data_IF_868399086644
#
_entry.id   IF_868399086644
#
_cell.length_a   1.000
_cell.length_b   1.000
_cell.length_c   1.000
_cell.angle_alpha   90.00
_cell.angle_beta   90.00
_cell.angle_gamma   90.00
#
_symmetry.space_group_name_H-M   'P 1'
#
loop_
_entity.id
_entity.type
_entity.pdbx_description
1 polymer ?
#
# COMPACT_ATOMS: atom_id res chain seq x y z
N UNK A 1 24.00 23.52 -53.29
CA UNK A 1 23.97 22.28 -52.71
C UNK A 1 22.82 22.44 -51.24
N UNK A 2 22.14 21.25 -51.76
CA UNK A 2 20.66 21.59 -50.90
C UNK A 2 21.24 20.54 -50.17
N UNK A 3 21.04 20.36 -48.87
CA UNK A 3 20.98 19.29 -48.07
C UNK A 3 19.84 18.69 -47.27
N UNK A 4 19.39 17.44 -47.93
CA UNK A 4 18.19 16.63 -48.00
C UNK A 4 17.64 15.94 -46.79
N UNK A 5 18.36 16.54 -45.38
CA UNK A 5 18.24 16.37 -43.65
C UNK A 5 17.24 17.10 -43.36
N UNK A 6 16.42 17.90 -43.84
CA UNK A 6 15.61 18.86 -43.37
C UNK A 6 13.85 18.31 -43.66
N UNK A 7 13.61 17.19 -44.10
CA UNK A 7 12.68 16.91 -44.10
C UNK A 7 11.58 15.77 -42.49
N UNK A 8 11.09 17.25 -41.80
CA UNK A 8 10.14 16.75 -40.88
C UNK A 8 9.67 15.55 -40.97
N UNK A 9 9.53 14.26 -40.17
CA UNK A 9 8.50 12.82 -40.67
C UNK A 9 6.87 13.92 -40.21
N UNK A 10 5.95 13.32 -41.14
CA UNK A 10 4.68 13.71 -41.31
C UNK A 10 4.05 12.92 -39.54
N UNK A 11 3.66 13.78 -38.75
CA UNK A 11 2.79 13.31 -37.74
C UNK A 11 2.42 12.12 -38.03
N UNK A 12 2.62 11.08 -37.38
CA UNK A 12 1.99 9.68 -37.15
C UNK A 12 0.66 10.00 -36.94
N UNK A 13 -0.36 9.56 -37.70
CA UNK A 13 -1.69 9.69 -37.04
C UNK A 13 -2.40 8.69 -36.81
N UNK A 14 -2.01 8.47 -35.46
CA UNK A 14 -2.90 7.22 -34.64
C UNK A 14 -3.89 7.20 -34.97
N UNK A 15 -4.57 6.37 -35.54
CA UNK A 15 -5.83 5.29 -35.81
C UNK A 15 -7.06 5.83 -34.86
N UNK A 16 -7.45 6.29 -34.56
CA UNK A 16 -8.36 6.24 -33.32
C UNK A 16 -9.17 5.09 -33.40
N UNK A 17 -9.44 4.69 -32.12
CA UNK A 17 -10.27 3.18 -32.31
C UNK A 17 -11.87 4.04 -32.21
N UNK A 18 -12.22 3.01 -33.41
CA UNK A 18 -13.80 3.67 -33.65
C UNK A 18 -14.98 3.36 -32.67
N UNK A 19 -15.37 4.07 -32.06
CA UNK A 19 -16.47 3.91 -30.85
C UNK A 19 -17.71 3.11 -31.26
N UNK A 20 -18.48 2.53 -30.26
CA UNK A 20 -19.47 1.53 -30.52
C UNK A 20 -20.55 2.43 -31.79
N UNK A 21 -20.67 3.56 -31.25
CA UNK A 21 -21.48 4.58 -32.29
C UNK A 21 -21.17 4.97 -33.43
N UNK A 22 -19.71 5.04 -33.60
CA UNK A 22 -19.01 5.26 -35.30
C UNK A 22 -18.92 4.11 -35.90
N UNK A 23 -19.27 2.55 -35.31
CA UNK A 23 -19.25 1.70 -35.80
C UNK A 23 -20.75 1.49 -36.43
N UNK A 24 -21.44 1.80 -35.70
CA UNK A 24 -23.18 1.68 -35.65
C UNK A 24 -23.43 2.56 -37.07
N UNK A 25 -23.08 3.66 -36.81
CA UNK A 25 -23.67 4.53 -37.76
C UNK A 25 -22.86 4.23 -38.86
N UNK A 26 -21.31 3.66 -39.45
CA UNK A 26 -20.99 3.32 -40.22
C UNK A 26 -21.57 2.14 -41.38
N UNK A 27 -21.90 1.19 -40.42
CA UNK A 27 -22.84 0.10 -40.54
C UNK A 27 -24.44 0.75 -41.52
N UNK A 28 -24.76 1.29 -40.81
CA UNK A 28 -25.97 1.93 -41.30
C UNK A 28 -26.22 2.45 -42.61
N UNK A 29 -24.80 3.04 -43.12
CA UNK A 29 -24.85 3.97 -43.97
C UNK A 29 -24.31 2.70 -44.96
N UNK A 30 -23.85 1.63 -45.14
CA UNK A 30 -23.84 0.41 -45.59
C UNK A 30 -24.96 -0.58 -45.57
N UNK A 31 -26.08 -0.24 -44.78
CA UNK A 31 -26.91 -1.30 -44.10
C UNK A 31 -27.16 -2.77 -45.42
N UNK A 32 -27.97 -2.21 -46.49
CA UNK A 32 -28.48 -2.74 -47.87
C UNK A 32 -27.03 -4.19 -48.09
N UNK A 33 -25.81 -3.15 -48.56
CA UNK A 33 -24.82 -4.15 -48.87
C UNK A 33 -24.29 -5.09 -48.10
N UNK A 34 -24.58 -4.86 -46.51
CA UNK A 34 -24.22 -5.54 -45.31
C UNK A 34 -24.96 -6.44 -45.81
N UNK A 35 -26.67 -6.26 -45.23
CA UNK A 35 -27.22 -7.58 -45.32
C UNK A 35 -27.25 -8.32 -47.02
N UNK A 36 -27.12 -8.09 -47.69
CA UNK A 36 -26.31 -8.60 -49.11
C UNK A 36 -25.38 -9.49 -48.89
N UNK A 37 -24.48 -9.04 -48.64
CA UNK A 37 -23.33 -10.52 -47.74
C UNK A 37 -23.75 -11.51 -47.01
N UNK A 38 -24.66 -10.60 -46.09
CA UNK A 38 -24.82 -12.09 -44.86
C UNK A 38 -25.94 -12.70 -45.13
N UNK A 39 -26.93 -12.06 -46.24
CA UNK A 39 -27.85 -12.60 -46.59
C UNK A 39 -28.25 -12.91 -48.07
N UNK A 40 -27.53 -13.65 -48.93
CA UNK A 40 -27.72 -13.66 -50.15
C UNK A 40 -29.11 -13.99 -50.97
N UNK A 41 -29.70 -14.89 -50.46
CA UNK A 41 -31.18 -15.41 -50.29
C UNK A 41 -32.32 -14.53 -50.07
N UNK A 42 -31.68 -12.94 -49.24
CA UNK A 42 -33.09 -11.94 -48.99
C UNK A 42 -33.25 -11.25 -50.12
N UNK A 43 -34.18 -10.58 -49.64
CA UNK A 43 -35.31 -9.88 -50.68
C UNK A 43 -35.55 -8.26 -50.13
N UNK A 44 -35.16 -7.42 -51.25
CA UNK A 44 -35.71 -6.05 -50.77
C UNK A 44 -37.15 -5.44 -50.87
N UNK A 45 -38.06 -5.24 -49.96
CA UNK A 45 -39.57 -4.90 -50.52
C UNK A 45 -39.35 -3.44 -49.81
N UNK A 46 -39.92 -2.44 -50.29
CA UNK A 46 -39.58 -0.66 -50.33
C UNK A 46 -38.87 -0.76 -49.06
N UNK A 47 -38.74 -0.32 -48.16
CA UNK A 47 -38.00 0.08 -46.93
C UNK A 47 -37.35 -1.02 -45.93
N UNK A 48 -37.67 -2.35 -46.22
CA UNK A 48 -37.42 -3.27 -45.60
C UNK A 48 -36.48 -4.35 -46.46
N UNK A 49 -35.67 -4.72 -45.72
CA UNK A 49 -35.13 -6.43 -46.15
C UNK A 49 -35.65 -7.68 -45.40
N UNK A 50 -35.97 -8.57 -46.21
CA UNK A 50 -37.11 -9.81 -45.78
C UNK A 50 -35.85 -11.05 -46.11
N UNK A 51 -35.59 -11.96 -44.75
CA UNK A 51 -35.19 -13.03 -44.63
C UNK A 51 -36.04 -14.14 -44.02
N UNK A 52 -35.43 -15.62 -44.05
CA UNK A 52 -36.41 -16.54 -43.38
C UNK A 52 -36.08 -16.28 -41.79
N UNK A 53 -35.22 -16.23 -41.73
CA UNK A 53 -34.74 -16.36 -39.85
C UNK A 53 -33.07 -15.30 -40.14
N UNK A 54 -32.39 -15.67 -38.72
CA UNK A 54 -31.43 -14.94 -38.32
C UNK A 54 -30.30 -15.49 -39.11
N UNK A 55 -30.12 -16.70 -39.35
CA UNK A 55 -29.16 -17.61 -40.13
C UNK A 55 -29.11 -17.83 -41.68
N UNK A 56 -30.11 -16.98 -42.59
CA UNK A 56 -30.29 -16.57 -43.58
C UNK A 56 -31.37 -17.62 -44.32
N UNK A 57 -31.88 -18.36 -44.22
CA UNK A 57 -32.52 -19.50 -44.29
C UNK A 57 -33.65 -18.27 -45.72
N UNK A 58 -34.07 -19.10 -47.13
CA UNK A 58 -34.82 -18.18 -47.36
C UNK A 58 -36.32 -18.01 -47.34
N UNK A 59 -36.98 -16.96 -46.67
CA UNK A 59 -38.17 -16.86 -46.06
C UNK A 59 -38.61 -15.31 -46.59
N UNK A 60 -39.40 -14.51 -45.38
CA UNK A 60 -39.82 -13.84 -45.32
C UNK A 60 -40.44 -13.05 -44.10
N UNK A 61 -40.01 -14.11 -42.93
CA UNK A 61 -40.52 -14.40 -41.58
C UNK A 61 -39.37 -13.04 -40.62
N UNK A 62 -38.46 -12.58 -41.15
CA UNK A 62 -37.34 -11.78 -40.55
C UNK A 62 -37.45 -10.69 -41.65
N UNK A 63 -37.86 -9.51 -41.06
CA UNK A 63 -37.58 -8.06 -41.12
C UNK A 63 -36.46 -7.22 -40.87
N UNK A 64 -36.16 -6.44 -41.71
CA UNK A 64 -35.24 -5.54 -41.06
C UNK A 64 -35.37 -4.00 -41.58
N UNK A 65 -35.50 -2.87 -41.37
CA UNK A 65 -36.06 -1.56 -41.38
C UNK A 65 -34.42 -1.12 -41.90
N UNK A 66 -34.40 -0.77 -43.43
CA UNK A 66 -33.40 0.01 -44.18
C UNK A 66 -32.43 1.23 -44.16
N UNK A 67 -34.17 2.39 -43.70
CA UNK A 67 -33.86 3.63 -43.48
C UNK A 67 -34.87 4.70 -42.43
N UNK A 68 -34.54 5.46 -42.52
CA UNK A 68 -35.48 6.56 -40.62
C UNK A 68 -34.52 5.93 -40.02
N UNK A 69 -35.28 6.53 -38.74
CA UNK A 69 -34.72 6.38 -37.21
C UNK A 69 -34.55 5.56 -37.02
N UNK A 70 -35.38 4.13 -37.69
CA UNK A 70 -35.46 2.86 -37.34
C UNK A 70 -34.40 1.63 -38.10
N UNK A 71 -33.63 2.40 -38.82
CA UNK A 71 -33.02 1.60 -39.86
C UNK A 71 -32.18 0.63 -38.93
N UNK A 72 -31.64 -0.79 -39.39
CA UNK A 72 -31.00 -1.58 -38.06
C UNK A 72 -31.92 -2.42 -37.90
N UNK A 73 -33.27 -1.63 -37.14
CA UNK A 73 -34.28 -2.65 -36.52
C UNK A 73 -34.31 -3.54 -37.60
N UNK A 74 -34.70 -4.86 -36.62
CA UNK A 74 -35.52 -6.27 -37.17
C UNK A 74 -36.14 -6.78 -36.10
N UNK A 75 -36.96 -7.49 -36.68
CA UNK A 75 -37.93 -8.49 -35.85
C UNK A 75 -38.71 -9.58 -36.63
N UNK A 76 -38.25 -10.61 -36.23
CA UNK A 76 -38.61 -12.36 -36.92
C UNK A 76 -40.15 -12.20 -35.99
N UNK A 77 -41.29 -12.56 -36.80
CA UNK A 77 -42.60 -12.77 -36.93
C UNK A 77 -42.99 -14.28 -36.81
N UNK A 78 -42.24 -15.03 -37.21
CA UNK A 78 -42.57 -16.47 -36.91
C UNK A 78 -41.95 -17.04 -35.25
N UNK A 79 -40.91 -16.48 -34.64
CA UNK A 79 -40.17 -16.42 -33.75
C UNK A 79 -40.76 -15.41 -32.38
N UNK A 80 -41.36 -14.54 -32.82
CA UNK A 80 -41.56 -13.26 -32.17
C UNK A 80 -40.57 -12.61 -31.44
N UNK A 81 -39.06 -12.85 -32.23
CA UNK A 81 -37.73 -12.55 -31.28
C UNK A 81 -37.40 -10.83 -32.03
N UNK A 82 -36.86 -9.76 -31.81
CA UNK A 82 -36.21 -8.56 -32.49
C UNK A 82 -35.07 -8.29 -31.75
N UNK A 83 -34.37 -7.05 -32.63
CA UNK A 83 -33.52 -5.97 -32.09
C UNK A 83 -32.73 -5.07 -32.58
N UNK A 84 -31.41 -4.93 -32.40
CA UNK A 84 -30.47 -4.08 -33.05
C UNK A 84 -29.54 -4.88 -34.17
N UNK A 85 -29.14 -4.14 -34.98
CA UNK A 85 -28.39 -4.50 -35.76
C UNK A 85 -27.01 -5.05 -35.30
N UNK A 86 -26.90 -5.00 -33.90
CA UNK A 86 -25.38 -5.74 -32.97
C UNK A 86 -26.35 -7.34 -32.35
N UNK A 87 -27.58 -6.97 -31.86
CA UNK A 87 -28.56 -8.31 -31.63
C UNK A 87 -28.39 -9.45 -33.31
N UNK A 88 -28.45 -9.03 -34.59
CA UNK A 88 -28.37 -9.18 -35.77
C UNK A 88 -27.36 -10.15 -35.99
N UNK A 89 -26.21 -9.28 -35.85
CA UNK A 89 -25.01 -10.00 -35.66
C UNK A 89 -24.47 -10.85 -35.34
N UNK A 90 -24.40 -10.86 -33.86
CA UNK A 90 -24.71 -11.35 -32.76
C UNK A 90 -25.15 -12.43 -33.03
N UNK A 91 -26.19 -12.75 -33.57
CA UNK A 91 -27.20 -14.18 -33.56
C UNK A 91 -26.97 -14.47 -34.62
N UNK A 92 -26.16 -13.75 -35.75
CA UNK A 92 -26.03 -14.81 -37.01
C UNK A 92 -24.61 -15.50 -37.06
N UNK A 93 -23.59 -14.84 -35.91
CA UNK A 93 -22.46 -15.43 -36.67
C UNK A 93 -22.44 -16.40 -34.91
N UNK A 94 -23.49 -16.38 -34.21
CA UNK A 94 -23.26 -17.26 -33.15
C UNK A 94 -22.68 -16.67 -31.58
N UNK A 95 -22.62 -15.41 -31.85
CA UNK A 95 -22.19 -14.82 -30.63
C UNK A 95 -22.93 -14.05 -29.41
N UNK A 96 -23.00 -14.44 -28.22
CA UNK A 96 -23.56 -14.33 -27.58
C UNK A 96 -23.58 -12.69 -26.97
N UNK A 97 -24.98 -11.62 -27.39
CA UNK A 97 -24.30 -10.19 -27.28
C UNK A 97 -24.47 -9.63 -26.23
N UNK A 98 -25.25 -10.47 -24.74
CA UNK A 98 -24.92 -9.91 -23.34
C UNK A 98 -23.40 -10.40 -23.46
N UNK A 99 -22.62 -11.45 -23.27
CA UNK A 99 -21.58 -11.89 -22.51
C UNK A 99 -20.66 -11.96 -23.42
N UNK A 100 -20.33 -11.71 -24.70
CA UNK A 100 -19.08 -11.40 -25.77
C UNK A 100 -19.91 -10.22 -26.81
N UNK A 101 -20.15 -9.38 -25.99
CA UNK A 101 -20.78 -7.87 -27.05
C UNK A 101 -19.05 -7.19 -27.95
N UNK A 102 -18.45 -7.77 -27.48
CA UNK A 102 -16.59 -7.21 -27.83
C UNK A 102 -16.04 -7.73 -29.02
N UNK A 103 -16.61 -8.75 -29.31
CA UNK A 103 -16.61 -10.24 -30.38
C UNK A 103 -17.65 -9.70 -31.96
N UNK A 104 -18.84 -9.29 -31.06
CA UNK A 104 -19.61 -8.58 -32.19
C UNK A 104 -19.13 -6.98 -33.00
N UNK A 105 -18.87 -6.34 -31.73
CA UNK A 105 -18.24 -5.39 -32.12
C UNK A 105 -16.57 -5.36 -33.01
N UNK A 106 -15.71 -6.06 -33.29
CA UNK A 106 -14.83 -6.75 -33.76
C UNK A 106 -15.81 -7.20 -35.23
N UNK A 107 -16.31 -7.90 -35.29
CA UNK A 107 -17.62 -8.42 -36.77
C UNK A 107 -18.12 -7.09 -37.34
N UNK A 108 -18.61 -6.62 -36.45
CA UNK A 108 -19.61 -5.08 -37.10
C UNK A 108 -18.63 -4.08 -37.77
N UNK A 109 -17.05 -3.96 -37.21
CA UNK A 109 -16.37 -3.19 -37.77
C UNK A 109 -15.76 -3.21 -39.24
N UNK A 110 -15.21 -4.99 -38.90
CA UNK A 110 -15.18 -5.31 -40.59
C UNK A 110 -15.86 -5.40 -41.36
N UNK A 111 -17.57 -5.70 -40.89
CA UNK A 111 -18.33 -5.21 -42.14
C UNK A 111 -18.19 -4.12 -42.38
N UNK A 112 -18.29 -2.72 -41.52
CA UNK A 112 -18.76 -1.05 -41.80
C UNK A 112 -17.35 -0.96 -42.68
N UNK A 113 -16.22 -1.45 -42.87
CA UNK A 113 -14.93 -1.02 -43.32
C UNK A 113 -14.52 -0.35 -42.69
N UNK A 114 -14.54 -0.56 -41.05
CA UNK A 114 -13.45 0.06 -40.09
C UNK A 114 -12.19 -0.57 -39.53
N UNK A 115 -11.29 0.00 -39.46
CA UNK A 115 -10.24 -0.90 -38.33
C UNK A 115 -11.35 -1.83 -37.23
N UNK A 116 -11.57 -2.40 -36.49
CA UNK A 116 -11.56 -2.91 -35.87
C UNK A 116 -11.42 -2.25 -34.09
N UNK A 117 -12.22 -2.19 -33.60
CA UNK A 117 -10.98 -2.61 -31.67
C UNK A 117 -10.67 -3.64 -31.37
N UNK A 118 -9.32 -3.16 -31.16
CA UNK A 118 -8.80 -4.48 -30.35
C UNK A 118 -9.64 -5.19 -29.63
N UNK A 119 -9.02 -6.58 -29.65
CA UNK A 119 -10.34 -7.31 -29.32
C UNK A 119 -10.02 -7.31 -27.60
N UNK A 120 -11.01 -7.65 -27.05
CA UNK A 120 -11.09 -7.52 -25.52
C UNK A 120 -9.89 -8.01 -25.05
N UNK A 121 -8.87 -7.32 -24.26
CA UNK A 121 -8.07 -8.11 -23.69
C UNK A 121 -8.77 -9.12 -22.97
N UNK A 122 -8.95 -10.24 -23.23
CA UNK A 122 -8.88 -11.44 -22.06
C UNK A 122 -7.98 -11.03 -21.19
N UNK A 123 -9.08 -11.04 -19.81
CA UNK A 123 -8.66 -11.04 -18.76
C UNK A 123 -7.51 -12.64 -18.35
N UNK A 124 -6.43 -12.93 -18.65
CA UNK A 124 -5.94 -14.03 -18.11
C UNK A 124 -5.53 -13.60 -17.11
N UNK A 125 -5.32 -13.91 -16.27
CA UNK A 125 -5.36 -14.00 -14.81
C UNK A 125 -3.44 -14.54 -15.10
N UNK A 126 -2.53 -13.01 -15.19
CA UNK A 126 -1.39 -12.89 -15.40
C UNK A 126 -1.65 -11.68 -14.54
N UNK A 127 -0.78 -11.44 -14.05
CA UNK A 127 -0.52 -10.05 -13.16
C UNK A 127 -0.16 -9.27 -14.26
N UNK A 128 -1.18 -7.58 -13.59
CA UNK A 128 -1.05 -6.57 -14.62
C UNK A 128 0.10 -6.83 -15.39
N UNK A 129 0.38 -6.79 -16.45
CA UNK A 129 1.25 -6.32 -17.67
C UNK A 129 0.86 -4.56 -17.67
N UNK A 130 0.75 -4.00 -16.68
CA UNK A 130 1.01 -2.03 -17.30
C UNK A 130 1.22 -1.70 -18.22
N UNK A 131 1.17 -0.42 -18.76
CA UNK A 131 2.01 -0.22 -19.35
C UNK A 131 3.23 0.72 -18.97
N UNK A 132 3.38 0.03 -17.98
CA UNK A 132 4.80 0.57 -17.10
C UNK A 132 6.08 -0.59 -17.31
N UNK A 133 5.41 -1.52 -18.50
CA UNK A 133 6.88 -2.50 -18.90
C UNK A 133 6.95 -3.62 -18.11
N UNK A 134 7.66 -4.40 -17.96
CA UNK A 134 7.90 -5.37 -17.21
C UNK A 134 8.86 -5.18 -16.00
N UNK A 135 8.25 -5.90 -14.69
CA UNK A 135 8.45 -5.87 -13.76
C UNK A 135 9.88 -5.52 -13.18
N UNK A 136 10.27 -4.52 -12.65
CA UNK A 136 11.76 -4.35 -12.48
C UNK A 136 12.47 -5.49 -11.07
N UNK A 137 11.09 -5.56 -9.92
CA UNK A 137 11.36 -6.58 -8.97
C UNK A 137 10.26 -7.40 -8.84
N UNK A 138 9.92 -8.31 -8.03
CA UNK A 138 8.89 -9.36 -7.47
C UNK A 138 9.00 -9.81 -5.99
N UNK A 139 8.02 -9.49 -5.17
CA UNK A 139 8.02 -10.29 -3.79
C UNK A 139 6.55 -10.83 -3.47
N UNK A 140 7.36 -12.31 -2.89
CA UNK A 140 6.50 -12.93 -2.96
C UNK A 140 5.95 -12.76 -1.01
N UNK A 141 4.41 -12.98 -1.21
CA UNK A 141 4.06 -12.97 0.51
C UNK A 141 3.50 -14.48 0.79
N UNK A 142 3.73 -15.03 1.67
CA UNK A 142 4.19 -16.22 1.75
C UNK A 142 2.54 -16.19 3.44
N UNK A 143 2.06 -17.20 3.79
CA UNK A 143 1.08 -17.33 4.46
C UNK A 143 2.40 -18.35 5.79
N UNK A 144 2.25 -18.64 6.91
CA UNK A 144 2.84 -19.13 7.97
C UNK A 144 3.62 -20.46 7.42
N UNK A 145 2.56 -21.32 7.03
CA UNK A 145 2.68 -22.64 6.62
C UNK A 145 3.65 -22.43 5.01
N UNK A 146 3.64 -21.45 4.17
CA UNK A 146 4.68 -21.22 3.61
C UNK A 146 3.76 -21.24 1.70
N UNK A 147 2.48 -21.02 1.77
CA UNK A 147 1.62 -20.68 0.68
C UNK A 147 1.51 -19.48 -0.12
N UNK A 148 1.96 -19.18 -0.90
CA UNK A 148 1.54 -17.91 -1.36
C UNK A 148 0.56 -17.24 -1.28
N UNK A 149 0.06 -15.95 -0.81
CA UNK A 149 -0.87 -15.07 -0.69
C UNK A 149 -1.27 -14.28 -1.22
N UNK A 150 -0.30 -13.28 -1.60
CA UNK A 150 -0.39 -12.11 -2.44
C UNK A 150 1.76 -11.94 -3.07
N UNK A 151 1.49 -11.30 -4.40
CA UNK A 151 2.58 -10.37 -4.85
C UNK A 151 2.28 -9.27 -4.92
N UNK A 152 3.92 -8.75 -4.60
CA UNK A 152 3.84 -7.11 -4.89
C UNK A 152 4.76 -7.05 -6.33
N UNK A 153 4.70 -6.55 -6.78
CA UNK A 153 5.46 -6.19 -8.17
C UNK A 153 6.09 -4.40 -8.15
N UNK A 154 7.34 -4.32 -8.31
CA UNK A 154 7.65 -3.43 -8.71
C UNK A 154 7.89 -2.79 -10.04
N UNK A 155 7.95 -1.60 -10.19
CA UNK A 155 7.93 -1.01 -11.47
C UNK A 155 8.88 0.37 -12.05
N UNK A 156 9.49 0.61 -12.26
CA UNK A 156 10.83 1.62 -12.18
C UNK A 156 10.82 2.36 -14.00
N UNK A 157 9.43 2.63 -14.51
CA UNK A 157 9.36 3.56 -15.79
C UNK A 157 10.36 4.78 -15.84
N UNK A 158 11.04 4.56 -17.09
CA UNK A 158 12.02 5.69 -17.17
C UNK A 158 11.35 7.01 -16.84
N UNK A 159 11.45 8.02 -16.19
CA UNK A 159 11.65 9.61 -16.07
C UNK A 159 10.38 9.24 -15.28
N UNK A 160 9.97 8.34 -14.59
CA UNK A 160 8.64 8.67 -13.89
C UNK A 160 8.85 7.86 -12.44
N UNK A 161 7.88 8.00 -11.54
CA UNK A 161 8.41 7.72 -9.64
C UNK A 161 8.10 5.95 -10.27
N UNK A 162 8.85 5.18 -9.52
CA UNK A 162 8.69 3.66 -9.42
C UNK A 162 7.32 3.65 -8.40
N UNK A 163 6.73 2.50 -8.91
CA UNK A 163 5.55 2.02 -9.06
C UNK A 163 5.09 0.44 -8.20
N UNK A 164 4.22 0.54 -6.85
CA UNK A 164 4.21 -0.88 -6.75
C UNK A 164 2.81 -1.60 -6.83
N UNK A 165 2.26 -2.46 -7.24
CA UNK A 165 1.73 -3.37 -7.58
C UNK A 165 1.61 -4.35 -7.14
N UNK A 166 0.27 -4.81 -5.91
CA UNK A 166 0.22 -5.79 -5.29
C UNK A 166 -0.79 -6.14 -6.03
N UNK A 167 -0.53 -7.99 -6.03
CA UNK A 167 -1.88 -8.99 -6.61
C UNK A 167 -2.28 -9.95 -5.39
N UNK A 168 -3.35 -9.84 -5.09
CA UNK A 168 -4.42 -10.61 -3.94
C UNK A 168 -4.53 -12.19 -4.95
N UNK A 169 -3.96 -12.84 -4.31
CA UNK A 169 -3.39 -14.61 -5.02
C UNK A 169 -4.79 -15.22 -4.62
N UNK A 170 -5.81 -15.25 -3.70
CA UNK A 170 -7.01 -15.63 -3.23
C UNK A 170 -8.02 -14.96 -4.23
N UNK A 171 -8.34 -13.44 -3.90
CA UNK A 171 -9.43 -12.98 -4.94
C UNK A 171 -8.68 -13.37 -6.45
N UNK A 172 -7.81 -12.87 -6.40
CA UNK A 172 -7.30 -12.88 -8.18
C UNK A 172 -7.82 -11.28 -9.17
N UNK A 173 -7.36 -10.35 -7.69
CA UNK A 173 -7.27 -9.01 -8.29
C UNK A 173 -5.76 -8.40 -8.08
N UNK A 174 -5.91 -7.03 -8.76
CA UNK A 174 -4.70 -6.04 -8.54
C UNK A 174 -4.69 -4.97 -7.51
N UNK A 175 -5.17 -6.34 -6.34
CA UNK A 175 -5.40 -5.14 -4.39
C UNK A 175 -4.68 -6.05 -3.26
N UNK A 176 -4.18 -5.08 -2.92
CA UNK A 176 -3.53 -5.67 -1.92
C UNK A 176 -4.68 -6.75 -1.05
N UNK A 177 -4.03 -7.96 -0.23
CA UNK A 177 -5.48 -8.68 1.05
C UNK A 177 -6.09 -7.53 1.74
N UNK A 178 -7.01 -8.41 2.03
CA UNK A 178 -7.89 -7.41 3.42
C UNK A 178 -7.96 -8.76 4.45
N UNK A 179 -7.46 -8.67 5.55
CA UNK A 179 -5.88 -7.74 6.41
C UNK A 179 -4.59 -8.16 5.24
N UNK A 180 -3.89 -6.93 5.53
CA UNK A 180 -2.37 -6.97 4.61
C UNK A 180 -1.68 -7.89 5.71
N UNK A 181 -0.99 -8.98 4.67
CA UNK A 181 -0.54 -9.71 5.81
C UNK A 181 1.53 -9.23 5.78
N UNK A 182 2.08 -9.41 6.94
CA UNK A 182 3.37 -9.26 6.58
C UNK A 182 4.35 -9.87 5.97
N UNK A 183 5.35 -9.44 5.23
CA UNK A 183 6.12 -10.11 4.45
C UNK A 183 6.95 -11.40 5.46
N UNK A 184 7.49 -12.41 4.57
CA UNK A 184 8.41 -13.36 5.34
C UNK A 184 7.67 -14.12 6.38
N UNK A 185 6.21 -14.13 6.61
CA UNK A 185 5.81 -15.15 7.91
C UNK A 185 6.58 -16.34 8.33
N UNK A 186 6.53 -17.32 7.39
CA UNK A 186 7.62 -18.55 7.78
C UNK A 186 8.97 -17.96 8.33
N UNK A 187 9.45 -16.87 8.15
CA UNK A 187 10.84 -16.69 8.76
C UNK A 187 10.68 -15.80 9.81
N UNK A 188 9.39 -15.20 10.44
CA UNK A 188 8.71 -14.27 11.68
C UNK A 188 8.32 -15.78 12.67
N UNK A 189 8.02 -16.67 12.13
CA UNK A 189 7.73 -17.83 12.86
C UNK A 189 8.31 -18.99 13.67
N UNK A 190 9.57 -18.64 12.61
CA UNK A 190 10.70 -19.60 13.31
C UNK A 190 11.42 -18.73 14.20
N UNK A 191 11.91 -17.07 14.49
CA UNK A 191 12.55 -16.53 14.86
C UNK A 191 11.54 -16.11 16.31
N UNK A 192 12.28 -15.65 17.56
CA UNK A 192 12.05 -15.27 18.50
C UNK A 192 12.16 -13.91 18.38
N UNK A 193 13.21 -13.25 17.71
CA UNK A 193 13.67 -11.53 17.33
C UNK A 193 13.43 -11.66 15.99
N UNK A 194 12.51 -9.96 15.13
CA UNK A 194 12.36 -10.02 14.23
C UNK A 194 12.10 -8.63 13.73
N UNK A 195 13.15 -8.14 12.62
CA UNK A 195 13.19 -6.80 12.07
C UNK A 195 12.53 -6.11 11.79
N UNK A 196 11.77 -5.11 11.58
CA UNK A 196 11.00 -4.49 11.39
C UNK A 196 10.86 -3.19 10.39
N UNK A 197 11.04 -3.51 8.79
CA UNK A 197 11.62 -2.43 8.08
C UNK A 197 11.02 -1.60 7.20
N UNK A 198 11.16 -0.96 6.07
CA UNK A 198 10.22 0.22 5.36
C UNK A 198 9.57 -0.35 3.82
N UNK A 199 10.23 -1.50 3.42
CA UNK A 199 9.86 -2.24 2.40
C UNK A 199 10.83 -3.66 1.80
N UNK A 200 10.17 -4.09 0.78
CA UNK A 200 10.14 -5.19 0.65
C UNK A 200 12.39 -5.46 0.59
N UNK A 201 12.46 -4.00 -0.45
CA UNK A 201 14.15 -4.38 -1.02
C UNK A 201 14.77 -4.52 0.58
N UNK A 202 14.50 -3.60 1.49
CA UNK A 202 15.37 -3.18 2.55
C UNK A 202 15.09 -4.95 3.50
N UNK A 203 13.64 -5.44 3.71
CA UNK A 203 13.70 -6.74 4.18
C UNK A 203 14.31 -7.76 3.72
N UNK A 204 14.31 -7.81 2.38
CA UNK A 204 15.18 -8.87 1.77
C UNK A 204 16.75 -8.72 2.07
N UNK A 205 17.13 -7.30 1.75
CA UNK A 205 18.46 -6.90 2.08
C UNK A 205 18.96 -7.83 3.53
N UNK A 206 18.28 -7.60 4.52
CA UNK A 206 18.73 -8.40 6.25
C UNK A 206 18.02 -9.96 5.56
N UNK A 207 17.45 -10.19 5.22
CA UNK A 207 17.17 -11.67 4.77
C UNK A 207 17.93 -12.43 4.27
N UNK A 208 18.78 -11.64 3.23
CA UNK A 208 19.95 -12.46 2.44
C UNK A 208 20.87 -12.57 3.63
N UNK A 209 21.42 -11.35 4.29
CA UNK A 209 22.51 -11.48 5.61
C UNK A 209 21.81 -12.12 6.65
N UNK A 210 20.88 -13.49 6.89
CA UNK A 210 20.41 -14.42 7.55
C UNK A 210 19.92 -13.47 8.62
N UNK A 211 19.50 -12.18 8.49
CA UNK A 211 18.25 -11.76 9.99
C UNK A 211 17.47 -11.90 9.55
N UNK A 212 16.33 -12.32 10.56
CA UNK A 212 14.98 -12.40 9.95
C UNK A 212 14.62 -10.55 10.15
N UNK A 213 14.10 -10.93 8.90
CA UNK A 213 13.21 -9.01 8.80
C UNK A 213 11.88 -9.13 8.22
N UNK A 214 11.36 -8.25 8.44
CA UNK A 214 9.60 -8.08 7.86
C UNK A 214 9.41 -7.02 7.22
N UNK A 215 8.62 -6.57 6.64
CA UNK A 215 8.07 -5.43 6.32
C UNK A 215 6.16 -5.14 6.03
N UNK A 216 5.43 -4.19 6.76
CA UNK A 216 3.99 -4.26 6.26
C UNK A 216 4.06 -3.37 4.63
N UNK A 217 3.13 -4.18 3.92
CA UNK A 217 2.82 -4.04 2.37
C UNK A 217 2.30 -2.41 2.61
N UNK A 218 2.85 -1.70 1.42
CA UNK A 218 3.17 -0.36 1.20
C UNK A 218 4.28 0.40 1.79
N UNK A 219 5.08 -0.42 3.15
CA UNK A 219 6.39 0.40 3.36
C UNK A 219 5.68 1.45 4.73
N UNK A 220 6.53 2.69 4.23
CA UNK A 220 5.92 3.94 5.48
C UNK A 220 4.36 4.44 5.64
N UNK A 221 3.75 4.35 4.46
CA UNK A 221 2.05 4.55 3.70
C UNK A 221 1.77 3.32 4.21
N UNK A 222 1.87 2.33 4.75
CA UNK A 222 1.08 1.09 5.16
C UNK A 222 0.09 1.99 6.26
N UNK A 223 -1.31 1.35 5.86
CA UNK A 223 -2.34 1.47 6.98
C UNK A 223 -1.77 0.85 8.07
N UNK A 224 -1.65 1.06 9.20
CA UNK A 224 -1.32 0.07 10.24
C UNK A 224 -2.49 -0.31 10.75
N UNK A 225 -3.86 0.03 10.67
CA UNK A 225 -5.00 -0.78 11.11
C UNK A 225 -5.72 -1.66 10.21
N UNK A 226 -5.25 -1.60 8.80
CA UNK A 226 -5.38 -3.25 7.84
C UNK A 226 -4.15 -3.96 7.64
N UNK A 227 -3.15 -4.07 8.43
CA UNK A 227 -2.33 -4.85 8.29
C UNK A 227 -2.00 -5.71 9.52
N UNK A 228 -2.29 -6.96 9.40
CA UNK A 228 -2.31 -8.17 10.33
C UNK A 228 -1.07 -8.26 10.63
N UNK A 229 -0.91 -7.89 12.19
CA UNK A 229 0.39 -7.82 12.93
C UNK A 229 0.22 -9.05 13.91
N UNK A 230 -0.58 -9.92 13.76
CA UNK A 230 -0.65 -11.36 15.07
C UNK A 230 0.54 -12.32 14.96
N UNK A 231 1.71 -12.02 13.79
CA UNK A 231 2.38 -13.24 13.57
C UNK A 231 3.27 -12.50 14.09
N UNK A 232 3.34 -11.60 14.52
CA UNK A 232 4.36 -10.73 15.64
C UNK A 232 3.81 -10.72 17.08
N UNK A 233 3.06 -11.60 17.47
CA UNK A 233 2.49 -12.12 18.89
C UNK A 233 3.88 -13.09 19.63
N UNK A 234 4.10 -12.21 20.93
CA UNK A 234 4.76 -13.21 21.58
C UNK A 234 6.81 -13.00 21.28
N UNK A 235 6.70 -12.08 20.01
CA UNK A 235 8.13 -11.57 19.32
C UNK A 235 8.78 -10.41 19.91
N UNK A 236 10.42 -10.21 19.89
CA UNK A 236 11.09 -9.14 20.24
C UNK A 236 11.08 -8.39 18.88
N UNK A 237 10.72 -7.60 18.59
CA UNK A 237 10.87 -6.44 17.56
C UNK A 237 11.37 -5.58 17.29
N UNK A 238 12.34 -5.39 16.70
CA UNK A 238 13.29 -4.38 16.15
C UNK A 238 12.75 -3.21 15.31
N UNK A 239 12.59 -2.25 14.93
CA UNK A 239 12.08 -1.62 14.17
C UNK A 239 13.24 -0.57 14.00
N UNK A 240 13.75 -0.87 12.74
CA UNK A 240 14.47 -0.09 11.85
C UNK A 240 14.04 0.86 10.53
N UNK A 241 13.57 2.32 10.71
CA UNK A 241 12.91 3.12 9.98
C UNK A 241 13.83 3.72 9.28
N UNK A 242 13.72 4.15 7.82
CA UNK A 242 14.20 5.04 7.26
C UNK A 242 14.82 6.24 7.93
N UNK A 243 15.97 6.77 7.43
CA UNK A 243 16.30 7.72 8.21
C UNK A 243 15.56 9.48 8.11
N UNK A 244 14.63 9.50 8.00
CA UNK A 244 13.72 10.47 7.62
C UNK A 244 11.98 10.46 8.57
N UNK A 245 11.51 11.86 8.15
CA UNK A 245 10.30 12.34 9.02
C UNK A 245 9.26 11.18 9.08
N UNK A 246 9.13 10.87 7.80
CA UNK A 246 8.08 9.62 7.38
C UNK A 246 8.03 8.43 8.22
N UNK A 247 9.58 7.73 8.11
CA UNK A 247 10.29 6.73 8.77
C UNK A 247 9.59 6.56 10.19
N UNK A 248 10.15 7.73 10.83
CA UNK A 248 10.02 8.18 12.55
C UNK A 248 8.63 8.46 12.91
N UNK A 249 7.54 8.30 12.22
CA UNK A 249 6.17 8.66 12.27
C UNK A 249 5.52 7.46 11.94
N UNK A 250 5.81 6.53 11.52
CA UNK A 250 5.70 4.86 10.60
C UNK A 250 5.84 4.10 11.69
N UNK A 251 7.10 4.20 12.30
CA UNK A 251 8.05 3.39 13.44
C UNK A 251 6.67 3.50 14.62
N UNK A 252 6.66 4.81 14.73
CA UNK A 252 5.59 4.97 16.10
C UNK A 252 4.56 4.09 16.21
N UNK A 253 3.65 4.64 15.15
CA UNK A 253 2.10 4.14 15.06
C UNK A 253 2.31 2.28 14.44
N UNK A 254 3.41 2.25 14.09
CA UNK A 254 4.04 0.44 13.95
C UNK A 254 4.19 -0.39 15.16
N UNK A 255 4.99 0.43 16.49
CA UNK A 255 5.12 0.40 17.54
C UNK A 255 3.97 -0.26 18.33
N UNK A 256 3.32 0.94 18.28
CA UNK A 256 1.99 0.55 19.07
C UNK A 256 1.05 -0.56 18.65
N UNK A 257 0.38 -1.05 17.35
CA UNK A 257 -0.27 -1.74 16.60
C UNK A 257 0.52 -2.96 16.99
N UNK A 258 1.67 -3.25 16.94
CA UNK A 258 2.64 -4.44 17.26
C UNK A 258 2.34 -4.54 18.48
N UNK A 259 2.27 -4.11 19.72
CA UNK A 259 2.26 -4.48 20.73
C UNK A 259 0.94 -4.74 21.26
N UNK A 260 -0.07 -4.20 20.52
CA UNK A 260 -1.30 -4.07 20.78
C UNK A 260 -1.76 -5.05 20.38
N UNK A 261 -0.70 -5.88 19.41
CA UNK A 261 -1.53 -7.18 18.73
C UNK A 261 -0.36 -8.64 19.54
N UNK A 262 -0.05 -8.17 20.58
CA UNK A 262 0.76 -9.04 21.39
C UNK A 262 2.15 -9.17 21.07
N UNK A 263 3.07 -8.24 20.58
CA UNK A 263 4.51 -8.28 20.50
C UNK A 263 4.93 -8.31 21.90
N UNK A 264 5.85 -9.28 22.45
CA UNK A 264 7.02 -9.19 23.71
C UNK A 264 7.54 -7.98 24.00
N UNK A 265 8.20 -7.61 23.08
CA UNK A 265 8.56 -5.78 23.57
C UNK A 265 9.10 -5.23 21.74
N UNK A 266 9.22 -4.09 21.41
CA UNK A 266 9.05 -3.21 20.41
C UNK A 266 10.12 -2.29 20.93
N UNK A 267 11.16 -2.01 20.12
CA UNK A 267 12.30 -1.14 19.97
C UNK A 267 12.40 -0.58 18.75
N UNK A 268 12.63 1.18 18.89
CA UNK A 268 13.44 1.58 17.65
C UNK A 268 14.73 2.05 17.94
N UNK A 269 15.00 1.57 16.25
CA UNK A 269 16.88 1.69 16.54
C UNK A 269 16.74 3.40 15.59
N UNK A 270 17.72 3.39 16.25
CA UNK A 270 18.43 4.75 15.42
C UNK A 270 19.90 4.93 14.68
N UNK A 271 19.30 5.14 13.17
CA UNK A 271 20.20 5.18 12.55
C UNK A 271 21.62 5.88 12.76
N UNK A 272 23.10 5.24 12.37
CA UNK A 272 23.92 6.54 12.53
C UNK A 272 23.88 7.82 12.24
N UNK A 273 24.51 8.76 13.08
CA UNK A 273 24.08 10.19 12.79
C UNK A 273 24.75 10.79 11.62
N UNK A 274 25.95 10.15 11.49
CA UNK A 274 26.65 10.59 9.72
C UNK A 274 25.90 9.54 8.93
N UNK A 275 24.78 9.00 8.86
CA UNK A 275 24.29 8.52 7.86
C UNK A 275 23.26 9.31 6.76
N UNK A 276 23.07 9.29 6.03
CA UNK A 276 22.34 10.18 5.02
C UNK A 276 20.72 10.20 5.29
N UNK A 277 20.10 11.34 4.78
CA UNK A 277 18.44 11.34 4.98
C UNK A 277 17.42 10.38 3.87
N UNK A 278 17.27 9.49 4.46
CA UNK A 278 16.55 8.43 3.75
C UNK A 278 17.10 7.26 3.73
N UNK A 279 18.57 7.27 4.69
CA UNK A 279 19.35 5.92 4.59
C UNK A 279 18.69 5.04 5.31
N UNK A 280 18.79 3.63 4.72
CA UNK A 280 17.57 2.06 5.19
C UNK A 280 18.27 1.18 4.83
N UNK A 281 17.56 0.08 5.14
CA UNK A 281 18.97 -1.23 5.76
C UNK A 281 19.64 -1.77 4.35
N UNK A 282 18.91 -1.32 3.34
CA UNK A 282 19.52 -2.21 1.95
C UNK A 282 20.71 -1.38 1.91
N UNK A 283 20.42 0.02 1.67
CA UNK A 283 22.01 1.04 1.74
C UNK A 283 22.74 0.79 3.29
N UNK A 284 22.35 0.27 3.82
CA UNK A 284 23.34 -0.10 5.20
C UNK A 284 24.41 -1.26 4.49
N UNK A 285 23.65 -2.63 3.63
CA UNK A 285 24.20 -3.66 3.33
C UNK A 285 24.94 -3.42 2.47
N UNK A 286 24.80 -2.61 1.00
CA UNK A 286 25.35 -2.15 -0.27
C UNK A 286 26.85 -1.46 0.28
N UNK A 287 26.40 -0.89 1.36
CA UNK A 287 27.74 -0.04 1.77
C UNK A 287 28.45 -1.17 2.83
N UNK A 288 28.46 -1.85 2.43
CA UNK A 288 29.35 -3.14 4.28
C UNK A 288 29.00 -2.59 5.31
N UNK A 289 28.01 -2.08 5.87
CA UNK A 289 27.80 -1.76 7.22
C UNK A 289 27.52 -3.18 8.04
N UNK A 290 28.15 -3.11 9.57
CA UNK A 290 27.99 -3.88 10.32
C UNK A 290 26.21 -4.38 11.01
N UNK A 291 25.66 -4.70 9.65
CA UNK A 291 24.54 -4.93 9.74
C UNK A 291 24.00 -5.61 11.30
N UNK A 292 24.70 -7.09 11.66
CA UNK A 292 24.92 -7.80 13.15
C UNK A 292 24.73 -7.00 14.13
N UNK A 293 25.99 -6.43 14.26
CA UNK A 293 26.72 -5.16 15.31
C UNK A 293 25.63 -4.38 15.85
N UNK A 294 25.61 -3.74 14.83
CA UNK A 294 23.96 -2.77 14.56
C UNK A 294 22.94 -3.51 15.30
N UNK A 295 22.09 -4.09 14.84
CA UNK A 295 21.12 -5.17 15.46
C UNK A 295 21.11 -5.25 16.73
N UNK A 296 22.59 -5.87 17.11
CA UNK A 296 22.60 -6.62 18.59
C UNK A 296 22.99 -5.67 19.82
N UNK A 297 23.75 -4.28 19.00
CA UNK A 297 24.27 -3.52 19.64
C UNK A 297 23.38 -1.96 19.67
N UNK A 298 23.23 -1.38 18.54
CA UNK A 298 22.89 -0.30 18.01
C UNK A 298 21.69 0.63 18.84
N UNK A 299 21.94 1.92 18.63
CA UNK A 299 22.04 2.74 19.68
C UNK A 299 19.79 2.58 19.59
N UNK A 300 18.94 2.04 20.32
CA UNK A 300 17.59 2.37 20.36
C UNK A 300 16.60 2.75 21.49
N UNK A 301 15.18 3.02 21.60
CA UNK A 301 14.36 3.02 22.38
C UNK A 301 13.67 1.81 22.56
N UNK A 302 13.42 1.63 23.43
CA UNK A 302 11.98 0.76 23.88
C UNK A 302 10.75 1.32 23.79
N UNK A 303 9.95 0.67 23.26
CA UNK A 303 8.50 1.38 23.09
C UNK A 303 7.58 0.74 24.10
N UNK A 304 6.54 1.49 24.84
CA UNK A 304 5.73 0.64 25.34
C UNK A 304 4.47 1.13 24.63
N UNK A 305 3.09 0.11 24.92
CA UNK A 305 1.95 0.24 24.88
C UNK A 305 1.51 1.46 25.44
N UNK A 306 1.16 2.76 24.87
CA UNK A 306 0.43 3.78 25.31
C UNK A 306 -1.09 2.98 25.40
N UNK A 307 -1.45 3.15 26.97
CA UNK A 307 -3.17 2.22 27.49
C UNK A 307 -3.84 3.73 26.74
N UNK A 308 -5.27 3.45 26.34
CA UNK A 308 -6.04 3.93 26.05
C UNK A 308 -6.74 4.91 27.57
N UNK A 309 -6.54 5.71 28.06
CA UNK A 309 -6.88 6.27 29.20
C UNK A 309 -8.22 7.20 28.78
N UNK A 310 -9.39 7.33 29.35
CA UNK A 310 -10.79 7.79 29.36
C UNK A 310 -10.14 9.32 28.72
N UNK A 311 -8.86 9.73 28.91
CA UNK A 311 -8.67 11.24 28.23
C UNK A 311 -8.39 10.80 26.38
N UNK A 312 -8.55 10.37 25.87
CA UNK A 312 -7.79 9.64 24.10
C UNK A 312 -9.01 9.59 23.61
N UNK A 313 -10.38 9.92 23.90
CA UNK A 313 -11.46 9.92 23.79
C UNK A 313 -11.93 11.79 22.94
N UNK A 314 -10.95 12.43 23.28
CA UNK A 314 -10.92 13.68 23.22
C UNK A 314 -9.88 14.19 22.12
N UNK A 315 -10.42 14.48 20.90
CA UNK A 315 -9.65 16.08 19.69
C UNK A 315 -8.66 15.05 18.59
N UNK A 316 -9.64 14.43 17.82
CA UNK A 316 -9.08 15.02 16.40
C UNK A 316 -9.31 16.52 16.67
N UNK A 317 -7.74 17.47 16.67
CA UNK A 317 -8.56 18.69 16.17
C UNK A 317 -7.03 18.90 15.80
N UNK A 318 -6.60 19.81 14.92
CA UNK A 318 -5.69 21.23 15.04
C UNK A 318 -4.84 22.02 16.33
N UNK A 319 -5.15 21.43 17.10
CA UNK A 319 -4.55 21.98 18.90
C UNK A 319 -3.69 21.12 19.52
N UNK A 320 -3.57 19.37 18.67
CA UNK A 320 -2.43 18.93 19.26
C UNK A 320 -0.97 18.83 18.44
N UNK A 321 -0.61 19.65 17.43
CA UNK A 321 0.66 19.88 16.43
C UNK A 321 0.75 21.23 18.21
N UNK A 322 0.30 22.47 18.33
CA UNK A 322 0.74 22.95 18.91
C UNK A 322 1.16 22.88 20.42
N UNK A 323 0.33 21.98 20.93
CA UNK A 323 1.03 20.88 22.09
C UNK A 323 2.35 20.20 22.17
N UNK A 324 2.73 19.69 20.68
CA UNK A 324 3.57 18.76 20.96
C UNK A 324 4.49 19.80 20.60
N UNK A 325 5.97 19.21 21.49
CA UNK A 325 7.34 19.92 20.97
C UNK A 325 7.52 20.61 22.31
N UNK A 326 5.97 20.55 23.39
CA UNK A 326 6.55 21.66 24.68
C UNK A 326 7.30 20.62 25.81
N UNK A 327 8.19 20.84 26.54
CA UNK A 327 8.91 20.38 27.43
C UNK A 327 7.57 19.63 28.47
N UNK A 328 6.39 20.37 28.77
CA UNK A 328 5.33 19.51 29.54
C UNK A 328 5.22 18.15 28.31
N UNK A 329 4.67 18.26 26.80
CA UNK A 329 4.40 17.12 26.10
C UNK A 329 5.46 15.90 26.15
N UNK A 330 6.72 16.28 26.10
CA UNK A 330 7.89 15.67 26.28
C UNK A 330 7.79 14.94 27.52
N UNK A 331 7.93 15.79 28.74
CA UNK A 331 7.73 14.82 29.76
C UNK A 331 6.20 13.73 30.04
N UNK A 332 5.17 14.55 29.42
CA UNK A 332 4.30 13.19 29.74
C UNK A 332 4.33 12.32 28.51
N UNK A 333 5.17 12.42 27.49
CA UNK A 333 5.88 11.53 26.44
C UNK A 333 6.73 10.69 27.28
N UNK A 334 7.25 10.88 28.07
CA UNK A 334 8.41 10.14 28.86
C UNK A 334 7.63 9.27 30.07
N UNK A 335 7.00 9.42 30.46
CA UNK A 335 6.25 9.22 31.82
C UNK A 335 5.27 7.76 31.48
N UNK A 336 4.76 8.22 29.78
CA UNK A 336 3.57 7.08 29.59
C UNK A 336 4.54 5.92 28.99
N UNK A 337 5.85 6.42 28.71
CA UNK A 337 6.78 5.40 28.38
C UNK A 337 7.22 4.23 29.55
N UNK A 338 7.87 5.26 30.88
CA UNK A 338 8.55 4.78 31.77
C UNK A 338 7.75 4.65 33.10
N UNK A 339 7.29 5.08 33.30
CA UNK A 339 6.35 4.95 34.32
C UNK A 339 6.05 3.68 35.24
N UNK A 340 5.94 2.79 34.78
CA UNK A 340 5.92 1.18 35.11
C UNK A 340 7.46 0.93 36.02
N UNK A 341 8.46 1.24 35.63
CA UNK A 341 9.61 0.81 35.87
C UNK A 341 10.71 1.91 36.10
N UNK A 342 10.10 3.20 36.65
CA UNK A 342 10.99 4.63 36.85
C UNK A 342 9.83 5.13 38.13
N UNK A 343 10.85 5.11 39.24
CA UNK A 343 10.61 6.39 40.02
C UNK A 343 11.33 7.31 40.62
N UNK A 344 10.67 8.39 40.94
CA UNK A 344 11.89 9.79 42.01
C UNK A 344 11.28 10.02 42.92
N UNK A 345 12.03 9.38 44.21
CA UNK A 345 12.30 9.87 45.21
C UNK A 345 12.30 11.48 45.58
N UNK A 346 11.45 11.84 45.66
CA UNK A 346 12.66 13.71 45.79
C UNK A 346 13.09 13.62 47.36
N UNK A 347 12.57 13.23 48.79
CA UNK A 347 13.62 13.15 49.44
C UNK A 347 15.01 12.78 49.70
N UNK A 348 15.14 12.12 48.49
CA UNK A 348 16.84 11.54 48.30
C UNK A 348 17.48 11.72 47.09
N UNK A 349 16.36 12.66 46.31
CA UNK A 349 17.09 13.46 45.36
C UNK A 349 17.47 12.55 44.16
N UNK A 350 16.74 11.19 43.89
CA UNK A 350 17.23 10.32 42.67
C UNK A 350 15.99 9.34 42.66
N UNK A 351 16.55 8.74 41.16
CA UNK A 351 15.88 8.06 40.05
C UNK A 351 15.76 6.66 40.74
N UNK A 352 14.83 6.08 40.73
CA UNK A 352 14.57 4.17 41.31
C UNK A 352 14.47 3.85 39.82
N UNK A 353 15.12 2.50 39.15
CA UNK A 353 14.68 1.80 38.25
C UNK A 353 14.51 0.40 38.62
N UNK A 354 13.25 -0.36 38.30
CA UNK A 354 13.22 -1.57 38.78
C UNK A 354 13.51 -2.72 37.56
N UNK A 355 14.30 -3.55 38.40
CA UNK A 355 15.46 -4.23 37.54
C UNK A 355 14.54 -5.71 36.95
N UNK A 356 13.82 -6.27 37.42
CA UNK A 356 13.17 -6.98 37.26
C UNK A 356 12.97 -7.90 38.16
N UNK A 357 13.41 -7.33 39.42
CA UNK A 357 13.34 -8.04 40.81
C UNK A 357 12.95 -7.41 41.52
N UNK A 358 13.98 -6.03 41.87
CA UNK A 358 14.07 -5.07 43.02
C UNK A 358 13.86 -3.65 42.23
N UNK A 359 14.06 -2.62 42.79
CA UNK A 359 13.62 -1.30 42.59
C UNK A 359 15.43 -0.84 43.05
N UNK A 360 16.13 -0.48 42.30
CA UNK A 360 17.55 -0.06 42.43
C UNK A 360 17.74 1.57 42.28
N UNK A 361 18.52 1.92 43.11
CA UNK A 361 18.79 3.27 42.98
C UNK A 361 19.91 3.98 41.36
N UNK A 362 19.49 4.39 40.61
CA UNK A 362 20.04 5.46 39.58
C UNK A 362 21.14 5.95 39.33
N UNK A 363 22.16 5.86 39.05
CA UNK A 363 23.21 6.70 39.24
C UNK A 363 24.46 6.79 38.79
N UNK A 364 23.83 6.19 36.84
CA UNK A 364 24.30 6.52 35.52
C UNK A 364 23.94 7.56 35.11
N UNK A 365 22.88 8.34 35.47
CA UNK A 365 22.11 9.20 34.81
C UNK A 365 21.38 8.80 33.15
N UNK A 366 20.89 7.42 33.81
CA UNK A 366 20.35 6.71 32.82
C UNK A 366 18.76 7.44 32.77
N UNK A 367 17.81 7.72 33.27
CA UNK A 367 16.87 8.71 33.20
C UNK A 367 16.89 9.91 32.11
N UNK A 368 17.97 11.10 32.74
CA UNK A 368 18.49 12.03 31.36
C UNK A 368 18.59 11.34 30.27
N UNK A 369 19.35 10.31 30.16
CA UNK A 369 19.76 9.61 28.70
C UNK A 369 18.89 9.23 28.03
N UNK A 370 17.70 8.46 28.79
CA UNK A 370 16.25 8.22 28.46
C UNK A 370 14.90 9.09 27.61
N UNK A 371 15.37 10.30 28.76
CA UNK A 371 14.91 11.82 28.24
C UNK A 371 15.15 12.07 27.35
N UNK A 372 16.64 12.50 27.22
CA UNK A 372 17.38 13.02 25.74
C UNK A 372 16.99 12.37 24.59
N UNK A 373 16.72 10.86 24.35
CA UNK A 373 15.82 10.16 23.64
C UNK A 373 14.86 10.54 23.29
N UNK A 374 13.92 10.76 24.19
CA UNK A 374 12.53 11.69 23.63
C UNK A 374 13.16 12.97 22.90
N UNK A 375 13.29 13.54 23.27
CA UNK A 375 13.73 15.04 23.28
C UNK A 375 14.28 14.80 21.67
N UNK A 376 15.43 14.18 21.29
CA UNK A 376 16.17 13.39 19.93
C UNK A 376 14.84 13.17 18.74
N UNK A 377 13.85 11.96 19.74
CA UNK A 377 12.86 11.60 18.56
C UNK A 377 12.15 12.70 18.32
N UNK A 378 11.25 13.35 19.14
CA UNK A 378 10.78 14.26 18.72
C UNK A 378 11.60 16.14 18.01
N UNK A 379 12.50 15.68 17.70
CA UNK A 379 13.55 16.97 16.91
C UNK A 379 13.49 16.32 15.49
N UNK A 380 13.67 14.79 15.39
CA UNK A 380 13.73 14.00 13.72
C UNK A 380 12.61 14.51 13.39
N UNK A 381 11.25 14.52 13.92
CA UNK A 381 9.86 15.12 13.17
C UNK A 381 9.57 16.18 13.14
N UNK A 382 10.60 17.30 13.75
CA UNK A 382 10.39 18.92 13.38
C UNK A 382 10.71 18.96 11.90
N UNK A 383 9.13 19.90 11.57
CA UNK A 383 9.99 19.75 9.74
C UNK A 383 10.52 21.51 10.27
N UNK A 384 10.68 22.04 11.29
CA UNK A 384 11.68 23.09 11.18
C UNK A 384 12.62 22.98 12.13
N UNK A 385 14.25 23.39 11.36
CA UNK A 385 15.23 23.11 12.08
C UNK A 385 15.59 24.03 13.20
N UNK A 386 15.08 24.67 13.53
CA UNK A 386 14.85 25.84 14.57
C UNK A 386 14.71 24.95 15.68
N UNK A 387 13.18 24.92 15.55
CA UNK A 387 12.75 24.02 16.32
C UNK A 387 13.18 22.24 16.48
N UNK A 388 13.83 21.87 16.18
CA UNK A 388 14.72 20.65 15.89
C UNK A 388 15.62 21.04 17.05
N UNK A 389 16.15 22.16 16.53
CA UNK A 389 17.69 22.61 17.39
C UNK A 389 17.24 22.52 18.96
N UNK A 390 16.11 23.12 19.27
CA UNK A 390 15.45 23.40 20.29
C UNK A 390 14.93 22.27 21.32
N UNK A 391 14.85 21.43 20.41
CA UNK A 391 14.24 20.21 21.13
C UNK A 391 15.42 19.03 21.72
N UNK A 392 16.20 19.21 20.92
CA UNK A 392 17.35 18.47 21.12
C UNK A 392 18.22 19.51 22.38
N UNK A 393 18.60 20.48 23.05
CA UNK A 393 19.29 21.16 23.44
C UNK A 393 19.07 20.83 25.09
N UNK A 394 19.83 20.78 25.62
CA UNK A 394 20.42 20.40 26.78
C UNK A 394 19.30 21.17 28.00
N UNK A 395 18.96 22.53 27.48
CA UNK A 395 17.99 22.94 28.52
C UNK A 395 16.99 22.75 28.51
N UNK A 396 16.15 22.12 27.10
CA UNK A 396 14.64 21.02 26.87
C UNK A 396 15.00 20.14 27.80
N UNK A 397 16.11 19.27 27.45
CA UNK A 397 16.30 18.16 28.47
C UNK A 397 16.21 18.30 30.19
N UNK A 398 16.90 19.26 30.57
CA UNK A 398 16.83 19.23 31.76
C UNK A 398 15.25 19.90 32.15
N UNK A 399 14.20 20.67 31.73
CA UNK A 399 12.71 21.10 31.74
C UNK A 399 12.26 19.75 31.73
N UNK A 400 12.65 19.04 30.85
CA UNK A 400 11.83 17.85 30.64
C UNK A 400 12.09 16.65 31.89
N UNK A 401 12.79 16.41 32.44
CA UNK A 401 13.38 15.87 33.41
C UNK A 401 12.77 16.75 34.67
N UNK A 402 12.82 17.71 34.70
CA UNK A 402 12.17 18.71 36.13
C UNK A 402 10.62 18.28 36.29
N UNK A 403 9.71 18.32 34.77
CA UNK A 403 8.73 17.98 35.17
C UNK A 403 8.15 16.62 34.52
N UNK A 404 9.04 15.43 34.74
CA UNK A 404 8.73 13.91 35.04
C UNK A 404 8.73 13.80 36.13
N UNK A 405 10.09 14.27 37.32
CA UNK A 405 9.94 14.33 38.48
C UNK A 405 9.01 14.34 39.02
N UNK A 406 8.17 15.68 38.94
CA UNK A 406 6.93 16.08 38.96
C UNK A 406 5.91 15.10 39.04
N UNK A 407 5.98 14.14 37.94
CA UNK A 407 4.89 13.39 37.40
C UNK A 407 4.35 12.48 38.47
N UNK A 408 3.30 12.11 39.10
CA UNK A 408 2.52 11.37 40.05
C UNK A 408 2.80 9.91 39.91
N UNK A 409 2.67 9.43 38.79
CA UNK A 409 3.56 8.46 37.78
C UNK A 409 4.27 8.04 38.59
N UNK A 410 5.54 8.83 38.51
CA UNK A 410 6.72 8.85 38.79
C UNK A 410 7.07 9.05 40.45
N UNK A 411 6.13 9.97 41.02
CA UNK A 411 6.98 10.33 42.19
C UNK A 411 6.11 9.17 43.44
N UNK A 412 7.39 8.79 44.33
CA UNK A 412 7.30 8.20 45.41
C UNK A 412 7.99 8.59 46.64
N UNK A 413 7.53 8.64 47.46
CA UNK A 413 7.76 8.75 48.92
C UNK A 413 9.03 8.06 49.70
N UNK A 414 9.57 7.96 50.74
CA UNK A 414 10.88 7.38 51.43
C UNK A 414 10.15 6.29 52.43
N UNK A 415 8.87 6.68 52.41
CA UNK A 415 8.13 6.11 53.24
C UNK A 415 6.88 4.48 52.80
N UNK A 416 7.43 4.48 51.30
CA UNK A 416 6.95 3.79 50.49
C UNK A 416 7.78 2.85 50.55
N UNK A 417 8.82 2.44 50.73
CA UNK A 417 10.18 1.84 50.47
C UNK A 417 10.61 0.98 51.55
N UNK A 418 10.90 -0.49 51.94
CA UNK A 418 11.06 -1.01 52.63
C UNK A 418 10.24 -1.01 54.02
N UNK A 419 8.77 -0.56 53.99
CA UNK A 419 8.33 -1.04 55.12
C UNK A 419 8.03 -2.55 55.86
N UNK A 420 8.49 -3.46 55.39
CA UNK A 420 8.74 -4.98 55.91
C UNK A 420 10.30 -4.85 56.02
N UNK A 421 10.90 -4.42 57.05
CA UNK A 421 12.49 -4.69 56.84
C UNK A 421 13.43 -6.56 56.88
N UNK A 422 11.89 -7.46 56.94
CA UNK A 422 11.59 -8.56 56.94
C UNK A 422 11.48 -9.16 55.46
N UNK A 423 11.69 -8.51 54.15
CA UNK A 423 11.03 -8.90 52.81
C UNK A 423 12.63 -8.15 51.93
#
# INVERSE_FOLDING_TARGET
MMDFNDVEPAPVVKASEASKEEIRARLLLRLESVLWSMYPAGKVKRDKFYIGDILGSPGDSLEIVLTGDKAGLWTDREIGSGGDIFALLGGNFGINVHTDFSRVLVKAAELAGSTPPPPPRQKKNLPPMDDLGPATAKWDYLDGEGKLIATVHRYDPPGQKKEFRPWDVKRKKPSPPNPRPLYNQPGILKSSQVVLVEGEKCAQALIDAGICATTAMHGANAPVDKTDWTPLAGKTVLIWPDKDKPGWEYADRAAQAMLAAGAKTCHILYPPEAAAEGWDAADAQTEGFDLAGFIAHGPRMQMYLVADGPDSAATGSATEEAVWGTEDALALSFTRRYHNDWRYVAGWGKWLVWDGLRWRAEDTLAASDLIRHVCRHASLKASNPRIAAKLAASSTIGGVERLARADRRHAATTDEWDADPWL
#
